data_IF_326160674647
#
_entry.id   IF_326160674647
#
_cell.length_a   1.000
_cell.length_b   1.000
_cell.length_c   1.000
_cell.angle_alpha   90.00
_cell.angle_beta   90.00
_cell.angle_gamma   90.00
#
_symmetry.space_group_name_H-M   'P 1'
#
loop_
_entity.id
_entity.type
_entity.pdbx_description
1 polymer ?
#
# COMPACT_ATOMS: atom_id res chain seq x y z
N UNK A 1 23.77 11.03 4.09
CA UNK A 1 22.53 11.56 3.16
C UNK A 1 20.94 10.88 3.15
N UNK A 2 20.91 9.64 3.51
CA UNK A 2 19.87 9.19 2.94
C UNK A 2 19.51 9.08 4.18
N UNK A 3 19.13 9.09 5.58
CA UNK A 3 18.84 8.96 6.62
C UNK A 3 18.37 10.38 6.77
N UNK A 4 19.12 11.71 6.51
CA UNK A 4 18.16 12.83 6.68
C UNK A 4 17.25 12.77 5.93
N UNK A 5 17.20 12.28 4.48
CA UNK A 5 16.09 12.54 3.36
C UNK A 5 14.89 11.60 4.45
N UNK A 6 15.36 10.41 5.26
CA UNK A 6 14.02 9.66 5.50
C UNK A 6 13.40 10.21 6.51
N UNK A 7 14.24 11.13 7.59
CA UNK A 7 13.80 11.89 8.40
C UNK A 7 12.87 13.22 7.78
N UNK A 8 13.22 13.79 7.13
CA UNK A 8 12.36 14.70 6.59
C UNK A 8 11.36 14.18 5.86
N UNK A 9 11.64 13.07 5.00
CA UNK A 9 10.34 12.66 4.54
C UNK A 9 9.14 12.06 5.26
N UNK A 10 9.36 11.34 6.55
CA UNK A 10 8.92 10.93 7.46
C UNK A 10 8.43 12.13 8.03
N UNK A 11 8.95 13.15 8.80
CA UNK A 11 8.34 14.27 8.97
C UNK A 11 7.35 14.89 8.41
N UNK A 12 7.49 14.87 6.90
CA UNK A 12 6.62 15.21 6.14
C UNK A 12 4.89 14.40 5.65
N UNK A 13 5.41 13.38 6.18
CA UNK A 13 4.04 12.39 5.92
C UNK A 13 3.34 12.77 7.49
N UNK A 14 4.12 12.15 8.08
CA UNK A 14 3.25 12.16 9.88
C UNK A 14 2.83 13.58 10.24
N UNK A 15 2.94 14.61 9.69
CA UNK A 15 2.69 16.12 10.22
C UNK A 15 2.17 17.19 8.59
N UNK A 16 1.33 16.62 7.65
CA UNK A 16 0.84 17.42 6.81
C UNK A 16 0.59 18.21 7.26
N UNK A 17 -0.39 18.73 7.68
CA UNK A 17 -0.72 20.54 8.94
C UNK A 17 0.18 21.56 9.08
N UNK A 18 1.26 20.99 9.59
CA UNK A 18 2.33 21.46 10.09
C UNK A 18 3.46 21.79 9.15
N UNK A 19 3.19 20.46 8.43
CA UNK A 19 4.46 20.87 7.19
C UNK A 19 3.54 22.11 6.20
N UNK A 20 2.61 21.93 5.86
CA UNK A 20 1.82 23.22 5.22
C UNK A 20 1.85 24.32 5.65
N UNK A 21 1.73 24.72 6.72
CA UNK A 21 1.69 26.20 7.86
C UNK A 21 3.28 26.33 7.48
N UNK A 22 4.64 25.04 7.90
CA UNK A 22 5.42 26.03 8.30
C UNK A 22 6.19 26.07 6.28
N UNK A 23 5.68 25.99 5.47
CA UNK A 23 6.05 25.86 3.48
C UNK A 23 5.28 27.22 3.62
N UNK A 24 3.98 27.12 4.25
CA UNK A 24 3.21 28.73 3.82
C UNK A 24 4.22 30.00 4.48
N UNK A 25 4.79 29.77 5.75
CA UNK A 25 5.65 30.70 6.69
C UNK A 25 6.60 31.20 5.41
N UNK A 26 7.49 30.19 5.07
CA UNK A 26 8.57 29.92 4.20
C UNK A 26 8.63 30.81 3.31
N UNK A 27 7.68 29.92 2.35
CA UNK A 27 7.32 30.75 0.96
C UNK A 27 6.63 32.37 1.13
N UNK A 28 6.24 32.67 2.12
CA UNK A 28 5.54 34.29 2.98
C UNK A 28 6.82 35.16 3.05
N UNK A 29 7.89 34.44 3.68
CA UNK A 29 9.33 35.23 4.14
C UNK A 29 9.74 34.96 2.56
N UNK A 30 9.84 34.23 1.84
CA UNK A 30 11.02 34.43 0.99
C UNK A 30 10.35 35.24 -0.24
N UNK A 31 9.08 35.49 -0.11
CA UNK A 31 8.00 36.43 -1.08
C UNK A 31 8.33 37.92 -0.56
N UNK A 32 8.73 37.92 0.74
CA UNK A 32 9.24 39.05 1.29
C UNK A 32 9.97 39.71 1.21
N UNK A 33 11.46 38.87 1.52
CA UNK A 33 12.46 39.31 1.00
C UNK A 33 12.83 39.40 -0.42
N UNK A 34 12.12 39.35 -1.10
CA UNK A 34 12.59 39.15 -2.79
C UNK A 34 11.59 39.89 -3.47
N UNK A 35 10.69 40.47 -2.74
CA UNK A 35 9.43 41.11 -3.41
C UNK A 35 8.82 41.04 -4.68
N UNK A 36 8.54 38.98 -4.49
CA UNK A 36 7.97 38.74 -5.67
C UNK A 36 6.84 37.63 -5.15
N UNK A 37 5.64 37.55 -4.97
CA UNK A 37 4.94 37.02 -4.54
C UNK A 37 4.80 35.13 -4.97
N UNK A 38 5.15 35.03 -6.40
CA UNK A 38 5.30 33.75 -7.16
C UNK A 38 5.76 32.48 -6.33
N UNK A 39 6.87 32.85 -5.28
CA UNK A 39 6.66 31.69 -4.60
C UNK A 39 5.48 31.41 -3.60
N UNK A 40 4.46 32.29 -3.02
CA UNK A 40 3.98 31.60 -1.98
C UNK A 40 2.49 31.52 -3.24
N UNK A 41 2.71 31.91 -4.49
CA UNK A 41 1.85 31.35 -5.13
C UNK A 41 2.00 29.41 -5.42
N UNK A 42 3.14 29.49 -6.16
CA UNK A 42 3.84 28.09 -6.48
C UNK A 42 3.81 27.01 -4.77
N UNK A 43 4.38 27.42 -3.92
CA UNK A 43 4.30 26.75 -2.72
C UNK A 43 3.21 26.16 -2.27
N UNK A 44 1.69 27.06 -2.18
CA UNK A 44 0.41 26.89 -1.83
C UNK A 44 -0.36 25.53 -2.05
N UNK A 45 -0.55 25.11 -3.71
CA UNK A 45 -0.63 24.15 -4.50
C UNK A 45 0.17 23.03 -3.92
N UNK A 46 1.62 22.98 -3.77
CA UNK A 46 2.39 22.13 -3.82
C UNK A 46 2.27 21.45 -1.98
N UNK A 47 2.26 22.47 -1.10
CA UNK A 47 2.00 22.18 0.27
C UNK A 47 0.50 21.08 0.37
N UNK A 48 -0.66 21.83 -0.09
CA UNK A 48 -1.57 21.12 -0.64
C UNK A 48 -1.50 19.95 -0.96
N UNK A 49 -0.72 19.76 -1.77
CA UNK A 49 -0.86 18.04 -2.57
C UNK A 49 -0.13 17.22 -1.61
N UNK A 50 0.73 17.69 -0.67
CA UNK A 50 1.32 16.94 0.29
C UNK A 50 0.63 16.85 1.54
N UNK A 51 -0.18 17.54 1.27
CA UNK A 51 -1.50 16.73 2.77
C UNK A 51 -2.22 15.06 2.28
N UNK A 52 -2.23 15.19 1.31
CA UNK A 52 -3.34 13.96 0.20
C UNK A 52 -1.98 13.23 -0.23
N UNK A 53 -0.82 13.53 -0.62
CA UNK A 53 -0.04 12.58 -1.24
C UNK A 53 1.38 12.27 -0.95
N UNK A 54 1.99 12.91 0.63
CA UNK A 54 3.29 12.80 1.47
C UNK A 54 3.19 11.59 1.88
N UNK A 55 2.68 10.43 2.43
CA UNK A 55 2.52 9.26 2.37
C UNK A 55 2.41 8.28 1.42
N UNK A 56 2.29 8.60 0.16
CA UNK A 56 2.49 7.74 -1.02
C UNK A 56 4.13 8.17 -1.35
N UNK A 57 4.77 9.47 -1.40
CA UNK A 57 5.85 10.01 -1.40
C UNK A 57 7.22 9.37 -0.51
N UNK A 58 6.49 9.13 0.41
CA UNK A 58 7.46 8.46 1.65
C UNK A 58 7.31 6.72 1.47
N UNK A 59 6.34 6.26 1.49
CA UNK A 59 6.48 4.81 0.70
C UNK A 59 6.87 4.32 -0.86
N UNK A 60 7.30 5.18 -1.67
CA UNK A 60 7.95 4.83 -2.93
C UNK A 60 9.16 5.25 -2.41
N UNK A 61 9.87 6.30 -1.50
CA UNK A 61 11.18 6.24 -1.20
C UNK A 61 11.43 5.47 -0.71
N UNK A 62 10.43 4.75 0.63
CA UNK A 62 11.08 3.28 1.55
C UNK A 62 11.64 2.27 0.64
N UNK A 63 9.98 1.82 -0.28
CA UNK A 63 10.06 0.73 -1.34
C UNK A 63 11.54 1.10 -2.59
N UNK A 64 12.04 1.85 -2.34
CA UNK A 64 13.52 1.99 -3.37
C UNK A 64 14.56 1.79 -2.60
N UNK A 65 14.56 2.71 -1.48
CA UNK A 65 15.98 2.54 -0.47
C UNK A 65 15.88 1.79 0.42
N UNK A 66 14.84 1.36 0.75
CA UNK A 66 15.14 0.65 2.33
C UNK A 66 15.55 -0.59 1.98
N UNK A 67 16.13 -0.91 3.64
CA UNK A 67 16.19 -2.68 3.13
C UNK A 67 14.91 -3.22 4.24
N UNK A 68 14.82 -4.39 3.74
CA UNK A 68 13.85 -5.25 4.07
C UNK A 68 13.82 -5.99 5.58
N UNK A 69 12.71 -5.75 6.70
CA UNK A 69 13.08 -6.00 7.35
C UNK A 69 11.30 -6.82 8.09
N UNK A 70 11.31 -7.33 9.83
CA UNK A 70 10.08 -7.78 9.73
C UNK A 70 9.43 -6.75 11.02
N UNK A 71 8.07 -6.75 11.29
CA UNK A 71 7.29 -6.34 12.07
C UNK A 71 5.98 -6.95 12.94
N UNK A 72 5.76 -6.57 13.95
CA UNK A 72 4.68 -7.40 14.36
C UNK A 72 3.89 -6.01 15.38
N UNK A 73 2.43 -6.35 15.06
CA UNK A 73 1.82 -5.27 15.98
C UNK A 73 0.99 -5.84 17.30
N UNK A 74 2.17 -4.81 17.92
CA UNK A 74 1.72 -5.29 19.52
C UNK A 74 0.54 -4.51 19.94
N UNK A 75 0.07 -3.68 19.66
CA UNK A 75 -0.91 -2.95 20.34
C UNK A 75 -1.96 -2.42 18.95
N UNK A 76 -3.22 -2.50 19.48
CA UNK A 76 -4.07 -1.79 18.62
C UNK A 76 -5.35 -0.84 19.35
N UNK A 77 -5.28 0.74 19.45
CA UNK A 77 -6.36 0.93 20.28
C UNK A 77 -6.89 1.97 19.02
N UNK A 78 -8.20 2.04 19.26
CA UNK A 78 -9.46 2.52 18.47
C UNK A 78 -9.39 4.42 18.86
N UNK A 79 -8.97 5.19 17.90
CA UNK A 79 -9.47 6.34 18.14
C UNK A 79 -10.55 7.27 18.28
N UNK A 80 -10.75 8.52 18.63
CA UNK A 80 -12.01 9.01 18.81
C UNK A 80 -12.27 9.30 17.09
N UNK A 81 -11.42 9.50 16.55
CA UNK A 81 -11.50 10.30 14.60
C UNK A 81 -12.14 8.68 13.69
N UNK A 82 -13.00 9.45 12.80
CA UNK A 82 -13.11 8.82 11.29
C UNK A 82 -12.85 8.86 10.46
N UNK A 83 -11.66 7.86 9.71
CA UNK A 83 -11.80 8.39 8.38
C UNK A 83 -12.43 7.41 7.06
N UNK A 84 -13.36 8.15 6.57
CA UNK A 84 -14.62 7.46 5.42
C UNK A 84 -15.79 6.52 6.34
N UNK A 85 -15.80 7.24 7.44
CA UNK A 85 -16.85 6.62 8.19
C UNK A 85 -16.20 5.08 8.92
N UNK A 86 -14.99 5.19 9.00
CA UNK A 86 -14.41 4.22 9.62
C UNK A 86 -13.54 4.46 10.55
N UNK A 87 -13.21 4.12 11.80
CA UNK A 87 -12.50 4.34 13.10
C UNK A 87 -11.10 4.48 12.83
N UNK A 88 -10.06 5.59 13.10
CA UNK A 88 -8.82 5.55 12.95
C UNK A 88 -8.25 4.93 14.15
N UNK A 89 -7.38 3.73 13.81
CA UNK A 89 -6.54 3.27 14.84
C UNK A 89 -5.30 3.45 14.86
N UNK A 90 -4.51 3.59 16.10
CA UNK A 90 -3.74 3.94 16.02
C UNK A 90 -2.44 2.30 16.62
N UNK A 91 -1.64 2.04 16.03
CA UNK A 91 -0.94 0.71 16.24
C UNK A 91 0.65 0.94 16.79
N UNK A 92 1.13 0.29 17.64
CA UNK A 92 1.93 0.31 17.99
C UNK A 92 2.59 -1.03 17.82
N UNK A 93 3.45 -1.07 16.94
CA UNK A 93 4.83 -2.18 16.23
C UNK A 93 6.05 -2.35 16.80
N UNK A 94 6.45 -3.01 16.55
CA UNK A 94 7.93 -3.67 17.40
C UNK A 94 8.53 -4.22 15.52
N UNK A 95 9.62 -3.25 15.34
CA UNK A 95 10.30 -3.57 13.87
C UNK A 95 11.89 -4.52 14.31
N UNK A 96 11.97 -5.97 13.71
CA UNK A 96 13.42 -6.08 13.79
C UNK A 96 14.45 -5.98 12.42
N UNK A 97 15.11 -5.41 12.61
CA UNK A 97 15.98 -4.58 11.64
C UNK A 97 16.92 -6.15 11.42
N UNK A 98 17.25 -6.10 10.30
CA UNK A 98 18.16 -7.18 9.25
C UNK A 98 19.57 -7.45 10.14
N UNK A 99 19.81 -6.17 11.20
CA UNK A 99 21.30 -6.28 11.97
C UNK A 99 20.28 -6.94 13.35
N UNK A 100 19.33 -7.41 13.56
CA UNK A 100 18.58 -8.09 14.90
C UNK A 100 18.52 -7.28 15.62
N UNK A 101 18.95 -5.67 15.73
CA UNK A 101 17.96 -4.54 16.81
C UNK A 101 16.34 -5.04 16.29
N UNK A 102 15.74 -4.37 17.94
CA UNK A 102 14.03 -4.28 17.91
C UNK A 102 13.96 -2.55 18.46
N UNK A 103 13.08 -2.23 17.42
CA UNK A 103 13.26 -1.08 17.50
C UNK A 103 11.12 -0.45 17.63
N UNK A 104 10.98 -0.18 18.52
CA UNK A 104 9.30 0.47 18.92
C UNK A 104 9.01 1.44 17.68
N UNK A 105 7.85 1.11 16.95
CA UNK A 105 7.38 2.61 16.31
C UNK A 105 5.64 2.28 16.46
N UNK A 106 5.25 3.69 16.46
CA UNK A 106 3.91 3.93 16.53
C UNK A 106 3.32 4.41 15.03
N UNK A 107 2.35 4.21 14.17
CA UNK A 107 1.34 5.30 13.38
C UNK A 107 0.25 4.50 13.23
N UNK A 108 -0.11 5.69 12.90
CA UNK A 108 -2.17 5.88 12.52
C UNK A 108 -2.23 5.26 11.58
N UNK A 109 -3.91 4.60 11.19
CA UNK A 109 -4.11 4.07 9.59
C UNK A 109 -3.99 5.22 8.90
N UNK A 110 -4.34 6.78 9.00
CA UNK A 110 -3.77 7.37 8.29
C UNK A 110 -2.83 7.95 8.04
N UNK A 111 -1.55 7.48 8.57
CA UNK A 111 -0.33 8.00 7.96
C UNK A 111 0.32 7.01 7.99
N UNK A 112 -0.10 5.53 8.05
CA UNK A 112 0.63 4.18 7.45
C UNK A 112 1.05 4.18 6.05
N UNK A 113 2.62 4.44 5.50
CA UNK A 113 3.13 3.91 4.77
C UNK A 113 2.76 2.47 4.06
N UNK A 114 1.94 2.03 3.39
CA UNK A 114 1.78 1.14 2.63
C UNK A 114 1.98 0.96 1.16
N UNK A 115 2.46 -0.27 0.69
CA UNK A 115 2.80 -1.11 -0.63
C UNK A 115 2.66 -1.96 -1.10
N UNK A 116 2.09 -2.23 -2.15
CA UNK A 116 1.79 -1.42 -3.43
C UNK A 116 0.43 -0.12 -3.09
N UNK A 117 0.44 0.75 -3.63
CA UNK A 117 -0.16 2.00 -3.72
C UNK A 117 -1.67 1.14 -4.09
N UNK A 118 -2.02 0.95 -3.15
CA UNK A 118 -3.71 0.44 -3.52
C UNK A 118 -4.93 1.53 -3.25
N UNK A 119 -6.04 1.50 -3.49
CA UNK A 119 -7.42 2.60 -2.91
C UNK A 119 -7.72 1.67 -1.89
N UNK A 120 -6.73 0.05 -0.68
CA UNK A 120 -7.55 -0.56 0.36
C UNK A 120 -6.69 -0.36 1.01
N UNK A 121 -7.23 0.49 2.41
CA UNK A 121 -5.79 0.42 4.08
C UNK A 121 -5.99 -0.97 4.21
N UNK A 122 -5.21 -1.59 4.42
CA UNK A 122 -4.87 -2.99 4.80
C UNK A 122 -3.67 -3.15 5.50
N UNK A 123 -3.95 -2.83 6.82
CA UNK A 123 -3.30 -3.39 7.75
C UNK A 123 -3.02 -4.45 8.64
N UNK A 124 -1.79 -4.89 9.15
CA UNK A 124 -1.40 -6.52 9.03
C UNK A 124 -2.51 -6.42 10.66
N UNK A 125 -2.98 -7.46 11.31
CA UNK A 125 -4.13 -8.12 12.17
C UNK A 125 -2.67 -7.81 13.68
N UNK A 126 -2.94 -7.96 14.23
CA UNK A 126 -2.41 -7.66 15.59
C UNK A 126 -1.35 -9.13 15.94
N UNK A 127 -0.47 -9.52 16.40
CA UNK A 127 0.54 -10.19 16.81
C UNK A 127 0.24 -11.18 15.29
N UNK A 128 0.41 -11.02 14.42
CA UNK A 128 0.53 -11.44 12.96
C UNK A 128 2.26 -10.82 12.33
N UNK A 129 3.58 -11.24 12.41
CA UNK A 129 4.25 -11.09 11.98
C UNK A 129 3.92 -10.51 10.15
N UNK A 130 4.45 -9.29 9.68
CA UNK A 130 4.57 -8.33 8.32
C UNK A 130 5.66 -7.99 8.14
N UNK A 131 5.83 -8.01 6.67
CA UNK A 131 7.21 -7.60 5.95
C UNK A 131 7.30 -5.91 5.80
N UNK A 132 8.39 -5.01 6.00
CA UNK A 132 8.76 -3.61 6.07
C UNK A 132 9.64 -3.63 5.10
N UNK A 133 10.16 -2.62 4.93
CA UNK A 133 11.10 -1.39 4.12
C UNK A 133 11.32 -0.62 5.02
N UNK A 134 12.94 -0.63 5.86
CA UNK A 134 12.88 0.50 6.44
C UNK A 134 14.43 0.87 6.34
N UNK A 135 14.16 2.51 6.28
CA UNK A 135 16.05 3.28 6.21
C UNK A 135 17.03 2.70 7.12
N UNK A 136 18.06 2.21 6.93
CA UNK A 136 19.31 2.30 7.87
C UNK A 136 19.36 3.64 8.54
N UNK A 137 19.78 3.32 10.11
CA UNK A 137 19.91 5.04 10.32
C UNK A 137 18.28 5.39 10.91
N UNK A 138 17.56 5.42 10.74
CA UNK A 138 16.24 5.50 10.85
C UNK A 138 15.16 4.45 10.98
N UNK A 139 14.83 3.77 11.45
CA UNK A 139 14.04 2.03 11.24
C UNK A 139 12.59 3.19 11.60
N UNK A 140 12.48 3.46 12.36
CA UNK A 140 10.95 4.33 12.83
C UNK A 140 10.06 5.02 11.33
N UNK A 141 10.89 5.06 10.75
CA UNK A 141 10.46 5.16 8.95
C UNK A 141 10.24 3.75 8.58
N UNK A 142 8.84 3.78 8.01
CA UNK A 142 9.10 2.08 7.07
C UNK A 142 8.04 2.25 6.48
N UNK A 143 7.40 1.12 5.26
CA UNK A 143 6.44 0.86 4.60
C UNK A 143 6.37 -0.21 5.09
N UNK A 144 5.10 -0.94 4.73
CA UNK A 144 4.22 -2.17 5.38
C UNK A 144 4.21 -2.72 3.73
N UNK A 145 4.71 -3.89 3.87
CA UNK A 145 4.59 -4.46 2.06
C UNK A 145 3.73 -5.46 2.43
N UNK A 146 2.23 -4.82 2.07
CA UNK A 146 1.08 -5.39 2.18
C UNK A 146 0.74 -6.93 1.74
N UNK A 147 1.27 -7.04 0.38
CA UNK A 147 0.68 -8.02 -0.52
C UNK A 147 1.90 -9.52 -0.67
N UNK A 148 3.04 -8.98 0.63
CA UNK A 148 4.06 -10.38 1.09
C UNK A 148 4.12 -10.34 1.83
N UNK A 149 2.94 -10.09 2.96
CA UNK A 149 2.49 -10.99 3.86
C UNK A 149 2.16 -11.82 4.05
N UNK A 150 2.05 -13.08 4.74
CA UNK A 150 0.84 -14.49 4.58
C UNK A 150 -0.61 -13.99 4.03
N UNK A 151 -0.82 -12.91 4.95
CA UNK A 151 -2.52 -12.57 4.43
C UNK A 151 -2.37 -11.97 3.29
N UNK A 152 -1.85 -10.74 2.85
CA UNK A 152 -1.87 -10.52 1.03
C UNK A 152 -1.53 -11.14 0.57
N UNK A 153 -0.49 -12.21 0.45
CA UNK A 153 -0.53 -12.94 -0.34
C UNK A 153 -1.66 -14.28 -0.65
N UNK A 154 -1.79 -14.87 0.71
CA UNK A 154 -3.50 -15.45 0.66
C UNK A 154 -5.03 -14.75 -0.10
N UNK A 155 -4.88 -13.29 -0.19
CA UNK A 155 -5.83 -12.48 -0.27
C UNK A 155 -6.21 -12.27 -1.65
N UNK A 156 -4.25 -12.03 -2.56
CA UNK A 156 -3.94 -11.77 -3.16
C UNK A 156 -4.30 -12.80 -4.28
N UNK A 157 -4.07 -14.38 -3.59
CA UNK A 157 -4.82 -15.31 -4.69
C UNK A 157 -6.59 -15.71 -4.53
N UNK A 158 -6.86 -15.06 -3.08
CA UNK A 158 -8.65 -15.30 -3.31
C UNK A 158 -8.84 -14.06 -4.56
N UNK A 159 -8.83 -12.60 -4.07
CA UNK A 159 -8.80 -11.84 -5.09
C UNK A 159 -8.81 -12.30 -6.58
N UNK A 160 -7.81 -12.69 -7.04
CA UNK A 160 -7.69 -13.78 -8.82
C UNK A 160 -8.41 -14.66 -9.01
N UNK A 161 -9.02 -15.18 -7.91
CA UNK A 161 -10.03 -16.64 -8.20
C UNK A 161 -11.42 -15.62 -8.24
N UNK A 162 -11.54 -14.69 -7.75
CA UNK A 162 -12.56 -14.05 -7.27
C UNK A 162 -13.41 -13.58 -8.48
N UNK A 163 -12.22 -12.84 -9.93
CA UNK A 163 -12.17 -12.49 -10.84
C UNK A 163 -13.16 -13.55 -12.10
N UNK A 164 -12.33 -14.56 -11.94
CA UNK A 164 -12.73 -16.46 -12.69
C UNK A 164 -13.72 -16.49 -12.19
N UNK A 165 -14.71 -16.44 -11.00
CA UNK A 165 -15.31 -17.22 -10.44
C UNK A 165 -16.54 -16.88 -10.97
N UNK A 166 -16.26 -15.22 -11.14
CA UNK A 166 -17.43 -14.43 -11.37
C UNK A 166 -17.67 -13.94 -12.66
N UNK A 167 -16.85 -14.26 -13.61
CA UNK A 167 -17.00 -14.70 -14.83
C UNK A 167 -17.46 -16.20 -15.08
N UNK A 168 -17.21 -16.99 -14.89
CA UNK A 168 -18.26 -18.20 -14.43
C UNK A 168 -19.60 -18.49 -14.25
N UNK A 169 -19.59 -17.20 -13.15
CA UNK A 169 -20.93 -16.98 -12.40
C UNK A 169 -22.12 -16.52 -13.58
N UNK A 170 -20.93 -15.50 -14.57
CA UNK A 170 -21.97 -14.57 -15.33
C UNK A 170 -21.85 -15.92 -16.87
N UNK A 171 -21.21 -16.15 -17.57
CA UNK A 171 -21.61 -17.59 -18.24
C UNK A 171 -22.62 -18.45 -17.74
N UNK A 172 -22.25 -18.98 -16.72
CA UNK A 172 -23.60 -19.80 -16.24
C UNK A 172 -25.03 -19.37 -16.34
N UNK A 173 -24.72 -18.01 -15.50
CA UNK A 173 -26.59 -17.44 -15.88
C UNK A 173 -26.98 -17.17 -17.40
N UNK A 174 -26.31 -16.72 -18.59
CA UNK A 174 -26.44 -16.93 -19.88
C UNK A 174 -25.70 -17.48 -20.90
N UNK A 175 -25.33 -18.93 -21.32
CA UNK A 175 -24.14 -19.88 -21.74
C UNK A 175 -23.94 -19.48 -23.27
N UNK A 176 -25.49 -18.90 -23.55
CA UNK A 176 -25.55 -18.16 -24.92
C UNK A 176 -24.85 -17.26 -25.45
N UNK A 177 -24.11 -16.27 -24.16
CA UNK A 177 -23.65 -14.80 -24.80
C UNK A 177 -22.37 -15.34 -24.28
N UNK A 178 -22.04 -14.39 -26.33
CA UNK A 178 -20.80 -14.34 -26.60
C UNK A 178 -19.88 -13.97 -26.35
N UNK A 179 -19.94 -12.43 -25.30
CA UNK A 179 -19.54 -11.24 -24.93
C UNK A 179 -19.00 -12.05 -23.52
N UNK A 180 -20.05 -13.11 -22.53
CA UNK A 180 -19.51 -13.33 -21.01
C UNK A 180 -18.26 -15.09 -21.56
N UNK A 181 -18.42 -15.17 -22.68
CA UNK A 181 -17.99 -16.62 -22.89
C UNK A 181 -16.00 -15.75 -23.33
N UNK A 182 -16.53 -14.91 -23.60
CA UNK A 182 -15.10 -14.23 -24.09
C UNK A 182 -14.33 -13.62 -22.63
N UNK A 183 -15.06 -13.11 -21.64
CA UNK A 183 -14.71 -12.61 -20.87
C UNK A 183 -14.00 -13.15 -19.66
N UNK A 184 -14.89 -14.89 -19.75
CA UNK A 184 -14.27 -15.88 -19.06
C UNK A 184 -12.82 -16.46 -20.21
N UNK A 185 -13.13 -16.45 -21.24
CA UNK A 185 -11.77 -17.09 -21.24
C UNK A 185 -10.56 -16.21 -21.53
N UNK A 186 -10.98 -14.64 -21.56
CA UNK A 186 -9.63 -13.90 -21.12
C UNK A 186 -9.45 -13.88 -19.81
N UNK A 187 -10.25 -13.96 -18.76
CA UNK A 187 -9.98 -13.81 -17.72
C UNK A 187 -9.16 -15.61 -17.04
N UNK A 188 -9.14 -16.39 -17.42
CA UNK A 188 -9.00 -17.69 -17.37
C UNK A 188 -7.20 -17.70 -18.02
N UNK A 189 -7.15 -17.11 -19.18
CA UNK A 189 -5.64 -16.99 -19.70
C UNK A 189 -4.96 -16.12 -19.00
N UNK A 190 -5.35 -15.21 -18.20
CA UNK A 190 -4.58 -13.70 -17.61
C UNK A 190 -4.05 -14.97 -16.31
N UNK A 191 -5.57 -15.46 -15.49
CA UNK A 191 -5.22 -15.57 -14.42
C UNK A 191 -4.37 -17.34 -14.58
N UNK A 192 -4.37 -17.94 -15.97
CA UNK A 192 -3.15 -18.89 -15.57
C UNK A 192 -1.66 -18.69 -16.25
N UNK A 193 -1.52 -17.30 -17.33
CA UNK A 193 -0.58 -16.56 -17.47
C UNK A 193 0.45 -16.13 -15.90
N UNK A 194 -0.25 -15.97 -15.04
CA UNK A 194 0.32 -14.96 -13.88
C UNK A 194 0.45 -15.71 -12.71
N UNK A 195 -0.45 -16.83 -12.70
CA UNK A 195 -0.79 -18.17 -11.63
C UNK A 195 -0.17 -19.18 -12.18
N UNK A 196 -0.22 -19.88 -13.36
CA UNK A 196 -0.52 -21.41 -13.37
C UNK A 196 0.77 -22.18 -13.14
N UNK A 197 1.64 -21.36 -13.11
CA UNK A 197 3.54 -21.56 -12.17
C UNK A 197 3.72 -21.81 -10.80
N UNK A 198 2.63 -21.06 -10.01
CA UNK A 198 2.66 -20.84 -8.76
C UNK A 198 2.14 -22.72 -7.87
N UNK A 199 3.22 -23.21 -7.66
CA UNK A 199 3.45 -24.72 -7.03
C UNK A 199 1.83 -24.42 -5.96
N UNK A 200 1.80 -23.54 -5.29
CA UNK A 200 0.43 -23.43 -4.07
C UNK A 200 -0.94 -23.34 -4.74
N UNK A 201 -0.73 -22.97 -6.32
CA UNK A 201 -2.44 -22.89 -6.71
C UNK A 201 -2.15 -23.78 -8.06
N UNK A 202 -1.14 -25.00 -7.94
CA UNK A 202 -1.95 -26.17 -9.12
C UNK A 202 -2.39 -27.26 -9.45
N UNK A 203 -3.63 -27.06 -8.21
CA UNK A 203 -4.94 -27.48 -8.62
C UNK A 203 -5.83 -26.94 -8.93
N UNK A 204 -6.10 -25.25 -9.31
CA UNK A 204 -6.94 -24.17 -9.72
C UNK A 204 -6.60 -24.29 -11.14
N UNK A 205 -4.85 -24.13 -11.28
CA UNK A 205 -4.54 -24.00 -12.49
C UNK A 205 -4.81 -25.73 -13.58
N UNK A 206 -4.96 -26.40 -12.93
CA UNK A 206 -5.07 -27.69 -13.82
C UNK A 206 -6.66 -27.58 -13.96
N UNK A 207 -7.29 -27.25 -12.65
CA UNK A 207 -8.81 -27.23 -13.25
C UNK A 207 -9.29 -25.98 -14.32
N UNK A 208 -8.48 -24.99 -13.91
CA UNK A 208 -8.78 -23.50 -15.30
C UNK A 208 -8.30 -24.10 -16.73
N UNK A 209 -7.20 -24.88 -16.59
CA UNK A 209 -6.49 -25.48 -18.17
C UNK A 209 -7.69 -25.94 -18.86
N UNK A 210 -8.05 -26.90 -18.03
CA UNK A 210 -9.25 -28.20 -18.83
C UNK A 210 -10.69 -27.44 -18.80
N UNK A 211 -11.20 -26.22 -18.04
CA UNK A 211 -12.54 -25.25 -17.90
C UNK A 211 -12.11 -24.58 -19.28
N UNK A 212 -10.70 -24.12 -19.89
CA UNK A 212 -10.11 -23.16 -21.32
C UNK A 212 -10.12 -24.24 -22.55
N UNK A 213 -9.88 -25.32 -22.12
CA UNK A 213 -10.07 -26.60 -23.25
C UNK A 213 -11.56 -26.58 -23.79
N UNK A 214 -11.71 -26.69 -22.52
CA UNK A 214 -13.86 -27.25 -23.04
C UNK A 214 -14.64 -25.79 -23.74
N UNK A 215 -14.01 -24.41 -23.13
CA UNK A 215 -14.45 -23.36 -24.12
C UNK A 215 -14.22 -23.46 -25.66
N UNK A 216 -13.23 -23.95 -25.98
CA UNK A 216 -12.88 -23.96 -27.32
C UNK A 216 -13.22 -25.01 -28.47
N UNK A 217 -13.84 -26.19 -27.56
CA UNK A 217 -14.68 -26.88 -28.26
C UNK A 217 -16.27 -26.60 -28.97
#
# INVERSE_FOLDING_TARGET
>A
MITALSVLLWFISQHPLLTFFAAMVLAGLVSWWRRFPGYAIVVFPLAMLNMFFGHFLNATFLNLVGERGEAVIVKAERTSSTLNEQYIWRYEAVLRTAEGRDVEAVFHTNTASLWPLENAIRIPARDQPFVVKYTPGFPRNFVILTNESPHGIAQARSSARERVEVAARKLHFSPGNADFRAEYRRELESWLRDHGNDPQQQSDAQRYRAELDALDR
#
